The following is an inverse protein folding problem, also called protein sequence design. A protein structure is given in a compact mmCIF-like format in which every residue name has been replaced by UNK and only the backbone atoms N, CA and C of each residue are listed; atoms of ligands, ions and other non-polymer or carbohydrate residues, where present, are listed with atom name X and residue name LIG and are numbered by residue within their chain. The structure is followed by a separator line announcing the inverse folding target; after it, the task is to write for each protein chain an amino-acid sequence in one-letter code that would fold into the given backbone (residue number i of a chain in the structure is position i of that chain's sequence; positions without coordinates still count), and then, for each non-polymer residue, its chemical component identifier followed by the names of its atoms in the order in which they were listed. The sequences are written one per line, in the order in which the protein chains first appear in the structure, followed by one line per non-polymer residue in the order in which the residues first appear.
data_IF_162060022643
#
_entry.id   IF_162060022643
#
_cell.length_a   1.000
_cell.length_b   1.000
_cell.length_c   1.000
_cell.angle_alpha   90.00
_cell.angle_beta   90.00
_cell.angle_gamma   90.00
#
_symmetry.space_group_name_H-M   'P 1'
#
loop_
_entity.id
_entity.type
_entity.pdbx_description
1 polymer ?
#
# COMPACT_ATOMS: atom_id res chain seq x y z
N UNK A 1 -22.16 -18.14 16.96
CA UNK A 1 -20.86 -18.25 16.04
C UNK A 1 -20.31 -16.56 15.98
N UNK A 2 -18.91 -16.90 16.17
CA UNK A 2 -18.25 -15.82 15.13
C UNK A 2 -18.11 -16.06 13.51
N UNK A 3 -18.56 -15.08 12.72
CA UNK A 3 -18.55 -14.64 11.52
C UNK A 3 -16.38 -14.48 11.75
N UNK A 4 -15.93 -15.53 11.55
CA UNK A 4 -14.65 -15.81 10.79
C UNK A 4 -14.87 -14.88 9.55
N UNK A 5 -13.74 -13.98 9.31
CA UNK A 5 -13.28 -13.37 8.39
C UNK A 5 -12.94 -14.45 7.75
N UNK A 6 -13.48 -14.38 6.22
CA UNK A 6 -13.29 -15.51 5.18
C UNK A 6 -11.60 -15.35 4.42
N UNK A 7 -11.04 -14.38 4.63
CA UNK A 7 -10.04 -13.86 4.20
C UNK A 7 -9.34 -12.82 4.74
N UNK A 8 -7.62 -12.95 4.94
CA UNK A 8 -6.92 -12.06 5.56
C UNK A 8 -7.22 -10.54 5.48
N UNK A 9 -7.34 -9.73 6.72
CA UNK A 9 -7.71 -8.29 6.03
C UNK A 9 -6.14 -7.48 6.30
N UNK A 10 -6.31 -7.11 5.23
CA UNK A 10 -5.20 -5.90 5.07
C UNK A 10 -5.60 -4.26 5.56
N UNK A 11 -5.30 -3.40 6.18
CA UNK A 11 -5.36 -2.03 6.08
C UNK A 11 -3.75 -1.54 5.88
N UNK A 12 -4.36 -0.31 5.11
CA UNK A 12 -3.39 0.61 5.40
C UNK A 12 -3.84 1.73 6.35
N UNK A 13 -2.97 2.96 7.24
CA UNK A 13 -3.37 3.80 7.79
C UNK A 13 -2.64 4.49 7.82
N UNK A 14 -3.25 5.83 7.92
CA UNK A 14 -2.50 7.33 8.16
C UNK A 14 -2.44 7.41 9.59
N UNK A 15 -1.21 7.33 10.43
CA UNK A 15 -0.91 7.53 11.61
C UNK A 15 -1.46 8.75 12.48
N UNK A 16 -2.32 8.77 13.12
CA UNK A 16 -2.58 9.95 13.50
C UNK A 16 -1.39 10.75 14.24
N UNK A 17 -1.52 11.90 14.59
CA UNK A 17 -0.38 12.57 15.60
C UNK A 17 -0.73 12.53 16.81
N UNK A 18 -2.11 12.46 17.11
CA UNK A 18 -2.77 11.94 18.56
C UNK A 18 -2.52 11.10 18.77
N UNK A 19 -1.72 10.89 20.20
CA UNK A 19 -1.21 9.26 20.35
C UNK A 19 -2.19 8.69 20.93
N UNK A 20 -3.60 9.27 21.89
CA UNK A 20 -4.70 8.67 22.33
C UNK A 20 -5.80 7.95 21.17
N UNK A 21 -5.94 8.92 20.07
CA UNK A 21 -6.24 8.38 19.25
C UNK A 21 -5.71 7.24 18.26
N UNK A 22 -4.40 6.99 17.92
CA UNK A 22 -3.57 6.34 17.68
C UNK A 22 -3.65 4.89 18.05
N UNK A 23 -3.43 5.08 19.63
CA UNK A 23 -3.89 3.93 20.51
C UNK A 23 -4.85 3.22 20.39
N UNK A 24 -6.47 3.91 20.39
CA UNK A 24 -7.52 3.41 20.30
C UNK A 24 -7.71 3.09 18.98
N UNK A 25 -7.09 3.50 17.72
CA UNK A 25 -7.42 3.16 16.84
C UNK A 25 -6.39 1.51 16.47
N UNK A 26 -5.46 1.52 16.91
CA UNK A 26 -4.48 0.72 16.86
C UNK A 26 -5.19 -0.93 18.03
N UNK A 27 -5.62 -0.46 18.66
CA UNK A 27 -6.55 -1.69 19.35
C UNK A 27 -7.45 -2.14 18.61
N UNK A 28 -8.61 -1.25 17.87
CA UNK A 28 -9.74 -1.74 16.82
C UNK A 28 -9.18 -2.27 16.13
N UNK A 29 -7.64 -2.42 15.35
CA UNK A 29 -7.24 -3.28 14.22
C UNK A 29 -6.96 -4.33 15.06
N UNK A 30 -6.38 -4.77 16.09
CA UNK A 30 -6.11 -5.63 16.72
C UNK A 30 -7.19 -6.46 17.30
N UNK A 31 -8.24 -5.76 17.83
CA UNK A 31 -9.50 -6.55 18.36
C UNK A 31 -10.16 -7.48 16.82
N UNK A 32 -10.24 -6.33 15.57
CA UNK A 32 -10.67 -6.68 14.71
C UNK A 32 -9.81 -7.75 13.83
N UNK A 33 -9.06 -8.40 14.08
CA UNK A 33 -7.63 -9.36 13.84
C UNK A 33 -7.46 -8.75 12.52
N UNK A 34 -7.17 -7.87 12.30
CA UNK A 34 -6.51 -7.04 11.22
C UNK A 34 -4.77 -8.27 10.82
N UNK A 35 -4.70 -8.81 9.88
CA UNK A 35 -3.33 -9.37 9.67
C UNK A 35 -2.63 -8.40 9.23
N UNK A 36 -2.33 -7.69 8.89
CA UNK A 36 -1.24 -6.72 7.73
C UNK A 36 -1.41 -5.59 8.06
N UNK A 37 -0.74 -4.52 8.56
CA UNK A 37 -0.78 -3.06 8.59
C UNK A 37 0.26 -2.53 8.24
N UNK A 38 0.13 -1.26 7.33
CA UNK A 38 1.11 -0.96 6.17
C UNK A 38 0.75 0.81 6.84
N UNK A 39 1.44 1.04 7.83
CA UNK A 39 0.94 2.59 8.69
C UNK A 39 1.98 3.61 7.61
N UNK A 40 1.48 4.41 7.24
CA UNK A 40 2.15 5.64 6.92
C UNK A 40 2.10 7.07 7.92
N UNK A 41 3.79 7.13 8.13
CA UNK A 41 4.24 7.61 9.06
C UNK A 41 4.43 9.18 8.56
N UNK A 42 4.23 10.32 9.42
CA UNK A 42 4.59 11.29 8.81
C UNK A 42 5.04 12.46 10.04
N UNK A 43 5.89 13.39 9.72
CA UNK A 43 6.89 14.23 11.30
C UNK A 43 5.53 14.49 12.21
N UNK A 44 4.18 14.96 11.95
CA UNK A 44 3.35 14.96 13.07
C UNK A 44 2.68 13.66 13.77
N UNK A 45 2.79 12.43 13.03
CA UNK A 45 2.47 11.46 13.59
C UNK A 45 3.97 10.22 14.41
N UNK A 46 5.12 11.01 14.21
CA UNK A 46 5.92 10.02 14.44
C UNK A 46 6.35 10.05 16.45
N UNK A 47 6.13 11.30 17.15
CA UNK A 47 5.70 10.54 18.23
C UNK A 47 4.53 9.59 18.57
N UNK A 48 3.34 10.03 18.15
CA UNK A 48 2.42 8.53 18.33
C UNK A 48 3.29 7.05 18.03
N UNK A 49 3.70 6.96 16.64
CA UNK A 49 4.32 5.83 16.48
C UNK A 49 5.19 5.51 17.65
N UNK A 50 6.06 6.29 17.99
CA UNK A 50 6.89 6.06 19.53
C UNK A 50 5.98 5.98 20.50
N UNK A 51 4.86 6.02 20.77
CA UNK A 51 4.05 6.01 22.05
C UNK A 51 3.47 4.73 21.58
N UNK A 52 2.93 4.11 20.75
CA UNK A 52 2.47 2.67 20.40
C UNK A 52 3.37 1.31 19.62
N UNK A 53 4.60 1.71 19.50
CA UNK A 53 5.29 0.90 18.91
C UNK A 53 5.60 -0.52 19.75
N UNK A 54 5.84 -0.75 21.02
CA UNK A 54 5.63 -1.34 21.65
C UNK A 54 4.79 -2.32 21.46
N UNK A 55 3.41 -1.85 21.30
CA UNK A 55 2.38 -2.78 20.81
C UNK A 55 2.09 -3.48 19.47
N UNK A 56 2.81 -3.10 18.48
CA UNK A 56 3.29 -3.63 17.47
C UNK A 56 3.82 -5.11 17.22
N UNK A 57 4.85 -4.69 17.99
CA UNK A 57 5.63 -6.23 18.43
C UNK A 57 5.10 -7.24 19.33
N UNK A 58 3.93 -6.95 19.76
CA UNK A 58 3.04 -7.76 20.64
C UNK A 58 2.45 -8.88 20.14
N UNK A 59 3.00 -10.27 20.85
CA UNK A 59 2.98 -11.86 20.01
C UNK A 59 1.79 -11.28 19.20
N UNK A 60 1.22 -12.38 18.29
CA UNK A 60 -0.05 -12.50 17.61
C UNK A 60 -0.95 -11.04 17.03
N UNK A 61 -0.02 -10.36 17.04
CA UNK A 61 -0.52 -8.93 16.25
C UNK A 61 -0.64 -9.00 14.82
N UNK A 62 -1.10 -7.81 14.30
CA UNK A 62 -0.68 -7.50 12.75
C UNK A 62 0.39 -7.53 12.77
N UNK A 63 1.00 -8.45 11.49
CA UNK A 63 2.96 -7.45 10.66
C UNK A 63 2.43 -6.19 10.39
N UNK A 64 3.45 -5.43 10.32
CA UNK A 64 3.74 -4.33 10.26
C UNK A 64 4.59 -3.69 9.81
N UNK A 65 4.27 -2.92 8.73
CA UNK A 65 4.97 -2.26 7.09
C UNK A 65 4.57 -0.49 8.10
N UNK A 66 5.94 -0.20 8.03
CA UNK A 66 5.47 1.49 7.84
C UNK A 66 6.90 2.00 6.82
N UNK A 67 5.55 2.54 6.23
CA UNK A 67 5.91 4.01 4.98
C UNK A 67 6.59 5.20 5.82
N UNK A 68 7.51 5.53 5.34
CA UNK A 68 7.81 6.52 6.58
C UNK A 68 9.25 7.45 5.16
N UNK A 69 9.23 9.03 5.12
CA UNK A 69 10.33 9.48 4.55
C UNK A 69 11.43 9.36 5.36
N UNK A 70 11.96 9.17 3.89
CA UNK A 70 13.65 9.10 4.73
C UNK A 70 14.72 10.62 5.26
N UNK A 71 14.04 11.40 5.15
CA UNK A 71 13.99 12.59 6.51
C UNK A 71 13.90 12.65 7.71
N UNK A 72 13.14 11.28 8.22
CA UNK A 72 12.50 10.87 9.45
C UNK A 72 13.12 9.63 10.04
N UNK A 73 14.05 9.22 9.16
CA UNK A 73 14.82 7.82 9.67
C UNK A 73 15.51 7.95 10.85
N UNK A 74 16.14 9.18 11.12
CA UNK A 74 17.16 9.56 11.92
C UNK A 74 16.55 9.00 13.67
N UNK A 75 14.78 9.83 13.81
CA UNK A 75 14.18 9.60 14.36
C UNK A 75 13.75 8.19 14.76
N UNK A 76 13.79 7.11 13.94
CA UNK A 76 13.82 5.71 14.30
C UNK A 76 14.61 5.39 14.68
N UNK A 77 15.89 5.84 14.66
CA UNK A 77 17.06 5.23 15.32
C UNK A 77 17.30 5.97 17.27
N UNK A 78 16.40 6.22 17.45
CA UNK A 78 16.05 6.25 19.14
C UNK A 78 14.91 5.20 19.54
N UNK A 79 13.90 5.22 18.93
CA UNK A 79 13.03 3.70 19.33
C UNK A 79 14.02 2.34 19.21
N UNK A 80 12.73 1.85 20.75
CA UNK A 80 13.73 0.49 21.22
C UNK A 80 13.35 -0.47 20.07
N UNK A 81 13.87 -2.16 21.00
CA UNK A 81 13.97 -3.55 20.25
C UNK A 81 12.80 -3.70 19.19
N UNK A 82 11.52 -2.96 19.75
CA UNK A 82 10.28 -3.64 18.82
C UNK A 82 10.47 -2.95 17.22
N UNK A 83 11.31 -1.91 16.58
CA UNK A 83 11.48 -2.08 15.35
C UNK A 83 12.25 -3.04 14.46
N UNK A 84 12.79 -4.02 15.72
CA UNK A 84 13.02 -5.37 14.92
C UNK A 84 11.90 -6.57 14.40
N UNK A 85 10.41 -5.98 14.90
CA UNK A 85 9.36 -6.60 14.25
C UNK A 85 8.77 -6.31 13.17
N UNK A 86 9.31 -5.08 12.73
CA UNK A 86 8.73 -4.17 11.75
C UNK A 86 9.20 -4.69 10.43
N UNK A 87 8.44 -4.62 8.89
CA UNK A 87 8.97 -3.71 8.00
C UNK A 87 9.15 -2.96 7.47
N UNK A 88 9.91 -1.63 7.00
CA UNK A 88 9.64 -0.58 6.31
C UNK A 88 9.66 -0.36 5.30
N UNK A 89 9.08 0.37 4.50
CA UNK A 89 9.07 1.25 3.14
C UNK A 89 9.60 2.78 3.33
N UNK A 90 11.12 3.28 2.95
CA UNK A 90 11.53 4.04 2.90
C UNK A 90 11.30 4.69 1.81
N UNK A 91 10.55 6.40 1.79
CA UNK A 91 10.03 7.27 0.65
C UNK A 91 10.94 8.16 1.07
N UNK A 92 11.08 8.98 -0.57
CA UNK A 92 12.17 9.99 -0.37
C UNK A 92 11.83 11.39 0.63
N UNK A 93 13.06 12.64 0.82
CA UNK A 93 14.15 12.04 0.15
C UNK A 93 14.22 11.09 0.69
N UNK A 94 15.61 10.41 -0.24
CA UNK A 94 17.14 8.87 0.23
C UNK A 94 18.08 9.56 1.34
N UNK A 95 18.36 9.51 2.40
CA UNK A 95 19.50 9.79 3.01
C UNK A 95 20.74 8.65 2.88
N UNK A 96 21.53 8.89 3.72
CA UNK A 96 22.46 7.85 4.03
C UNK A 96 22.27 6.59 4.88
N UNK A 97 21.36 7.37 6.18
CA UNK A 97 21.09 6.62 7.03
C UNK A 97 20.44 5.25 6.72
N UNK A 98 19.65 4.92 5.77
CA UNK A 98 19.08 3.61 6.08
C UNK A 98 20.25 2.44 6.29
N UNK A 99 20.99 2.60 6.30
CA UNK A 99 21.93 1.32 6.54
C UNK A 99 22.07 1.09 7.78
N UNK A 100 22.12 2.24 8.88
CA UNK A 100 21.84 1.73 9.70
C UNK A 100 21.01 0.86 10.46
N UNK A 101 19.85 1.19 9.87
CA UNK A 101 18.39 0.61 10.28
C UNK A 101 18.68 -0.64 9.51
N UNK A 102 18.81 -1.21 8.44
CA UNK A 102 18.64 -2.47 7.60
C UNK A 102 19.52 -4.05 8.83
N UNK A 103 19.99 -3.38 9.49
CA UNK A 103 20.17 -4.06 10.67
C UNK A 103 19.55 -4.51 11.71
N UNK A 104 18.86 -3.32 12.07
CA UNK A 104 17.82 -3.58 13.16
C UNK A 104 16.46 -3.89 12.79
N UNK A 105 16.04 -3.58 11.43
CA UNK A 105 14.47 -4.32 11.41
C UNK A 105 14.31 -4.95 10.01
N UNK A 106 13.33 -5.80 10.11
CA UNK A 106 13.01 -7.42 9.78
C UNK A 106 12.76 -7.06 8.39
N UNK A 107 12.66 -6.16 7.74
CA UNK A 107 12.62 -6.66 5.92
C UNK A 107 12.21 -4.52 5.66
N UNK A 108 13.92 -3.88 5.10
CA UNK A 108 14.06 -3.00 4.00
C UNK A 108 13.49 -2.95 3.06
N UNK A 109 12.52 -1.87 2.43
CA UNK A 109 12.89 -1.19 0.79
C UNK A 109 12.62 0.12 0.54
N UNK A 110 13.12 0.22 -0.42
CA UNK A 110 13.17 1.69 -1.11
C UNK A 110 12.02 1.51 -1.74
N UNK A 111 11.13 3.41 -1.59
CA UNK A 111 9.68 2.87 -1.66
C UNK A 111 9.50 4.29 -2.56
N UNK A 112 8.44 4.30 -3.62
CA UNK A 112 8.10 5.44 -4.30
C UNK A 112 6.69 5.06 -4.16
N UNK A 113 5.98 6.56 -4.93
CA UNK A 113 4.72 6.81 -5.52
C UNK A 113 4.45 6.34 -6.55
N UNK A 114 3.76 5.38 -7.25
CA UNK A 114 2.96 5.39 -8.86
C UNK A 114 2.49 6.63 -9.20
N UNK A 115 3.19 8.09 -9.15
CA UNK A 115 2.65 9.15 -9.33
C UNK A 115 3.68 10.06 -10.63
N UNK A 116 3.14 10.71 -11.25
CA UNK A 116 4.28 11.49 -12.17
C UNK A 116 5.44 11.90 -11.25
N UNK A 117 4.82 12.58 -9.80
CA UNK A 117 6.08 13.15 -9.21
C UNK A 117 6.50 12.07 -8.40
N UNK A 118 6.38 10.88 -8.02
CA UNK A 118 7.22 10.10 -7.34
C UNK A 118 7.92 9.06 -8.32
N UNK A 119 7.94 8.67 -9.35
CA UNK A 119 8.49 8.04 -10.57
C UNK A 119 9.68 8.88 -10.60
N UNK A 120 9.64 10.38 -10.64
CA UNK A 120 10.84 10.88 -10.46
C UNK A 120 12.10 10.51 -10.08
N UNK A 121 11.94 9.73 -8.51
CA UNK A 121 12.86 9.64 -7.48
C UNK A 121 13.45 8.13 -7.98
N UNK A 122 12.74 7.53 -9.16
CA UNK A 122 12.61 6.07 -9.07
C UNK A 122 14.49 5.51 -9.33
N UNK A 123 15.26 6.32 -10.70
CA UNK A 123 16.60 6.40 -10.74
C UNK A 123 17.22 5.94 -9.37
N UNK A 124 17.04 7.15 -8.14
CA UNK A 124 17.89 7.67 -6.99
C UNK A 124 17.42 5.77 -6.09
N UNK A 125 15.91 5.84 -6.39
CA UNK A 125 15.68 4.56 -5.47
C UNK A 125 16.73 3.16 -5.84
N UNK A 126 16.67 3.24 -7.12
CA UNK A 126 17.60 1.76 -7.75
C UNK A 126 18.82 2.22 -7.42
N UNK A 127 19.82 3.13 -7.12
CA UNK A 127 21.01 2.99 -6.68
C UNK A 127 20.78 3.07 -5.44
N UNK A 128 20.23 3.64 -4.29
CA UNK A 128 19.87 3.43 -2.93
C UNK A 128 19.83 2.08 -2.56
N UNK A 129 18.44 1.63 -3.69
CA UNK A 129 18.65 -0.24 -2.70
C UNK A 129 19.75 -1.02 -3.41
N UNK A 130 20.70 -0.85 -4.36
CA UNK A 130 21.97 -1.65 -5.03
C UNK A 130 22.95 -1.35 -3.66
N UNK A 131 22.98 -0.17 -3.44
CA UNK A 131 23.92 0.12 -2.22
C UNK A 131 23.46 -0.58 -1.08
N UNK A 132 22.20 -0.54 -0.69
CA UNK A 132 21.98 -1.33 0.54
C UNK A 132 21.85 -2.92 0.76
N UNK A 133 22.14 -3.80 -0.97
CA UNK A 133 21.29 -4.71 -1.40
C UNK A 133 19.95 -4.77 -0.53
N UNK A 134 19.24 -3.96 -1.00
CA UNK A 134 17.72 -3.74 -0.43
C UNK A 134 16.76 -4.38 -1.55
N UNK A 135 15.47 -3.70 -1.66
CA UNK A 135 14.33 -4.36 -2.47
C UNK A 135 13.64 -2.68 -2.68
N UNK A 136 12.94 -2.31 -3.76
CA UNK A 136 12.05 -1.52 -4.55
C UNK A 136 10.98 -1.61 -4.06
N UNK A 137 10.02 -0.78 -3.79
CA UNK A 137 8.35 -0.80 -3.71
C UNK A 137 7.76 0.12 -4.41
N UNK A 138 7.25 0.07 -5.76
CA UNK A 138 6.20 1.31 -5.84
C UNK A 138 4.69 1.06 -5.48
N UNK A 139 4.64 2.10 -4.59
CA UNK A 139 3.74 1.79 -4.11
C UNK A 139 2.41 2.68 -4.65
N UNK A 140 1.08 2.18 -4.42
CA UNK A 140 0.18 3.39 -4.93
C UNK A 140 -0.19 4.53 -4.00
N UNK A 141 -0.52 5.81 -4.55
CA UNK A 141 -0.28 6.96 -4.23
C UNK A 141 -1.36 7.18 -2.53
N UNK A 142 -1.05 8.24 -1.52
CA UNK A 142 -2.06 8.39 -0.84
C UNK A 142 -2.74 9.33 -0.99
N UNK A 143 -3.19 9.31 -2.02
CA UNK A 143 -4.22 10.29 -2.94
C UNK A 143 -5.41 9.55 -3.72
N UNK A 144 -6.24 10.38 -4.47
CA UNK A 144 -7.08 9.24 -5.45
C UNK A 144 -5.73 9.02 -6.72
N UNK A 145 -5.92 8.47 -7.09
CA UNK A 145 -5.09 7.72 -8.30
C UNK A 145 -4.96 8.46 -9.80
N UNK A 146 -3.97 8.30 -9.75
CA UNK A 146 -3.95 9.01 -11.50
C UNK A 146 -2.95 8.02 -12.51
N UNK A 147 -3.81 8.14 -13.44
CA UNK A 147 -3.20 7.22 -14.97
C UNK A 147 -1.84 7.66 -14.98
N UNK A 148 -0.69 6.73 -14.92
CA UNK A 148 0.63 6.85 -15.02
C UNK A 148 0.26 7.27 -17.29
N UNK A 149 1.19 8.10 -17.50
CA UNK A 149 0.98 8.66 -19.20
C UNK A 149 2.22 7.43 -19.66
N UNK A 150 2.22 7.12 -21.24
CA UNK A 150 2.86 6.28 -21.88
C UNK A 150 4.17 7.32 -21.43
N UNK A 151 4.62 8.37 -21.31
CA UNK A 151 5.82 9.09 -21.41
C UNK A 151 6.34 9.06 -19.70
N UNK A 152 5.54 8.70 -18.60
CA UNK A 152 6.18 8.47 -17.59
C UNK A 152 5.96 6.81 -16.99
N UNK A 153 5.73 5.92 -18.23
CA UNK A 153 5.68 4.27 -18.22
C UNK A 153 7.52 4.27 -19.01
N UNK A 154 7.58 4.80 -20.10
CA UNK A 154 8.96 4.71 -21.05
C UNK A 154 9.73 5.57 -19.80
N UNK A 155 9.92 6.58 -18.95
CA UNK A 155 10.86 6.90 -17.91
C UNK A 155 11.26 6.08 -17.04
N UNK A 156 10.20 5.11 -16.04
CA UNK A 156 10.54 3.95 -15.71
C UNK A 156 11.05 2.77 -16.02
N UNK A 157 10.66 2.08 -17.77
CA UNK A 157 11.44 1.13 -18.02
C UNK A 157 12.67 1.71 -18.53
N UNK A 158 12.98 3.03 -19.17
CA UNK A 158 14.21 3.69 -19.38
C UNK A 158 15.45 3.52 -18.25
N UNK A 159 14.74 4.07 -16.93
CA UNK A 159 15.49 4.12 -15.93
C UNK A 159 15.91 2.62 -15.16
N UNK A 160 14.83 1.49 -15.46
CA UNK A 160 14.88 0.27 -14.38
C UNK A 160 16.18 -0.73 -15.81
N UNK A 161 15.70 0.06 -17.18
CA UNK A 161 16.87 -1.22 -17.95
C UNK A 161 18.30 -0.45 -18.10
N UNK A 162 18.89 1.01 -18.00
CA UNK A 162 19.93 1.36 -17.83
C UNK A 162 20.45 1.06 -16.58
N UNK A 163 19.85 0.47 -15.67
CA UNK A 163 20.57 -0.25 -14.17
C UNK A 163 21.04 -1.60 -14.47
N UNK A 164 20.88 -1.80 -15.69
CA UNK A 164 21.63 -3.51 -16.23
C UNK A 164 21.13 -4.18 -15.78
N UNK A 165 20.51 -5.56 -16.34
CA UNK A 165 19.88 -6.97 -16.42
C UNK A 165 19.44 -7.29 -15.30
N UNK A 166 17.76 -7.15 -14.86
CA UNK A 166 17.18 -7.23 -14.24
C UNK A 166 17.43 -6.90 -12.50
N UNK A 167 18.41 -6.21 -12.22
CA UNK A 167 19.16 -6.09 -11.13
C UNK A 167 18.67 -7.36 -10.13
N UNK A 168 19.54 -7.29 -9.22
CA UNK A 168 19.58 -8.00 -8.17
C UNK A 168 18.88 -7.45 -6.76
N UNK A 169 18.35 -6.19 -6.77
CA UNK A 169 17.54 -5.58 -6.42
C UNK A 169 15.50 -6.57 -6.50
N UNK A 170 14.99 -6.83 -6.12
CA UNK A 170 14.10 -7.18 -6.24
C UNK A 170 12.60 -5.95 -6.03
N UNK A 171 11.97 -6.16 -7.60
CA UNK A 171 11.04 -4.61 -7.35
C UNK A 171 10.00 -5.61 -6.93
N UNK A 172 8.86 -5.00 -6.56
CA UNK A 172 7.38 -4.70 -6.12
C UNK A 172 6.97 -3.81 -6.64
N UNK A 173 5.87 -3.80 -7.60
CA UNK A 173 4.86 -2.90 -7.94
C UNK A 173 3.14 -2.99 -7.95
N UNK A 174 2.60 -2.31 -7.40
CA UNK A 174 1.30 -2.33 -6.92
C UNK A 174 0.61 -1.90 -8.23
N UNK A 175 0.59 -0.93 -9.15
CA UNK A 175 0.54 -0.92 -10.19
C UNK A 175 0.54 -1.45 -11.38
N UNK A 176 -0.57 -2.31 -11.79
CA UNK A 176 -0.36 -3.33 -12.82
C UNK A 176 -0.33 -3.13 -14.02
N UNK A 177 -0.74 -2.24 -15.15
CA UNK A 177 -0.10 -1.55 -16.22
C UNK A 177 1.47 -0.77 -15.78
N UNK A 178 1.68 -0.26 -15.14
CA UNK A 178 3.53 -0.35 -14.95
C UNK A 178 4.47 -1.36 -14.70
N UNK A 179 3.86 -2.37 -13.58
CA UNK A 179 4.61 -3.69 -13.27
C UNK A 179 4.60 -4.30 -14.87
N UNK A 180 3.70 -4.29 -15.88
CA UNK A 180 3.72 -4.96 -17.05
C UNK A 180 4.73 -4.02 -18.13
N UNK A 181 4.55 -2.65 -18.32
CA UNK A 181 6.21 -1.84 -18.77
C UNK A 181 7.08 -2.07 -18.32
N UNK A 182 7.66 -2.65 -17.25
CA UNK A 182 8.64 -2.52 -16.81
C UNK A 182 8.95 -4.18 -16.78
N UNK A 183 8.27 -5.12 -17.75
CA UNK A 183 8.77 -6.51 -18.28
C UNK A 183 8.18 -7.48 -16.93
N UNK A 184 7.35 -6.91 -15.88
CA UNK A 184 6.80 -7.72 -14.64
C UNK A 184 5.89 -8.93 -15.21
N UNK A 185 5.45 -10.01 -14.98
CA UNK A 185 4.01 -10.93 -14.79
C UNK A 185 2.87 -10.47 -14.19
N UNK A 186 2.33 -9.80 -13.60
CA UNK A 186 1.56 -9.09 -12.91
C UNK A 186 0.24 -10.02 -12.59
N UNK A 187 -0.55 -10.29 -13.99
CA UNK A 187 -1.62 -10.80 -14.03
C UNK A 187 -1.22 -12.09 -13.47
N UNK A 188 -0.25 -12.72 -13.25
CA UNK A 188 0.16 -14.20 -12.61
C UNK A 188 -0.36 -14.06 -10.91
N UNK A 189 -0.16 -12.99 -9.78
CA UNK A 189 -0.21 -12.47 -9.38
C UNK A 189 -1.50 -12.03 -8.75
N UNK A 190 -1.70 -11.00 -9.44
CA UNK A 190 -3.20 -10.28 -9.45
C UNK A 190 -4.58 -10.80 -9.53
N UNK A 191 -5.22 -10.79 -8.16
CA UNK A 191 -6.32 -11.18 -7.91
C UNK A 191 -7.55 -10.27 -8.15
N UNK A 192 -8.10 -9.05 -8.93
CA UNK A 192 -8.98 -8.07 -8.75
C UNK A 192 -8.55 -7.39 -7.89
N UNK A 193 -9.81 -6.25 -7.97
CA UNK A 193 -9.71 -5.26 -6.46
C UNK A 193 -10.35 -6.00 -4.85
N UNK A 194 -9.32 -5.49 -4.15
CA UNK A 194 -9.12 -6.34 -3.40
C UNK A 194 -10.53 -4.89 -2.07
N UNK A 195 -10.43 -3.82 -2.93
CA UNK A 195 -11.19 -2.94 -1.87
C UNK A 195 -12.32 -3.31 -1.06
N UNK A 196 -12.76 -3.04 0.11
CA UNK A 196 -13.91 -3.41 1.25
C UNK A 196 -14.12 -5.07 0.95
N UNK A 197 -12.88 -5.96 0.60
CA UNK A 197 -13.32 -7.64 0.21
C UNK A 197 -12.50 -7.88 1.16
N UNK A 198 -10.46 -7.69 1.06
CA UNK A 198 -9.67 -8.23 1.80
C UNK A 198 -8.72 -6.61 1.74
N UNK A 199 -8.97 -5.35 1.22
CA UNK A 199 -8.28 -4.11 2.08
C UNK A 199 -9.06 -3.14 2.23
N UNK A 200 -8.72 -2.18 3.38
CA UNK A 200 -9.46 -1.34 3.82
C UNK A 200 -8.31 0.18 3.77
N UNK A 201 -8.81 1.12 4.04
CA UNK A 201 -7.51 2.15 4.71
C UNK A 201 -8.67 3.02 5.25
N UNK A 202 -7.61 3.03 6.12
CA UNK A 202 -7.73 3.84 7.57
C UNK A 202 -7.48 5.14 7.61
N UNK A 203 -8.11 6.27 7.65
CA UNK A 203 -7.46 7.42 7.72
C UNK A 203 -7.39 8.10 9.12
N UNK A 204 -6.49 9.25 9.15
CA UNK A 204 -5.92 9.76 10.60
C UNK A 204 -6.93 10.10 11.11
N UNK A 205 -8.21 10.45 11.09
CA UNK A 205 -9.57 11.05 11.39
C UNK A 205 -10.41 9.37 12.04
N UNK A 206 -10.03 8.53 11.99
CA UNK A 206 -10.45 7.01 12.23
C UNK A 206 -11.51 7.03 11.09
N UNK A 207 -12.04 7.62 10.05
CA UNK A 207 -12.75 6.73 9.22
C UNK A 207 -12.09 5.69 8.39
N UNK A 208 -13.14 4.73 7.94
CA UNK A 208 -12.49 3.75 7.29
C UNK A 208 -13.29 3.81 6.31
N UNK A 209 -12.28 3.79 5.18
CA UNK A 209 -12.55 3.56 3.32
C UNK A 209 -12.09 2.47 2.66
N UNK A 210 -12.45 2.35 1.47
CA UNK A 210 -12.77 1.03 0.93
C UNK A 210 -10.71 0.97 0.33
N UNK A 211 -10.43 1.72 0.10
CA UNK A 211 -9.05 1.90 -0.32
C UNK A 211 -8.51 3.56 -0.06
N UNK A 212 -7.21 3.17 -0.29
CA UNK A 212 -6.50 5.10 -0.27
C UNK A 212 -6.77 5.82 -1.57
N UNK A 213 -6.24 4.55 -2.90
CA UNK A 213 -7.12 5.63 -3.96
C UNK A 213 -8.16 5.80 -4.53
N UNK A 214 -9.55 5.13 -3.43
CA UNK A 214 -10.35 5.19 -3.95
C UNK A 214 -11.60 5.44 -2.42
N UNK A 215 -11.45 6.46 -1.65
CA UNK A 215 -11.86 6.74 -1.11
C UNK A 215 -13.14 6.66 -0.31
N UNK A 216 -13.85 5.47 -0.50
CA UNK A 216 -15.63 5.34 -0.41
C UNK A 216 -15.48 4.37 0.77
N UNK A 217 -15.88 5.48 1.99
CA UNK A 217 -16.67 5.34 3.25
C UNK A 217 -17.29 4.38 3.66
N UNK A 218 -16.73 3.57 4.72
CA UNK A 218 -16.83 2.17 5.07
C UNK A 218 -18.05 2.25 6.60
N UNK A 219 -17.35 3.07 7.08
CA UNK A 219 -17.67 3.41 8.49
C UNK A 219 -16.52 4.24 9.29
N UNK A 220 -16.57 4.09 10.53
CA UNK A 220 -15.88 4.77 11.47
C UNK A 220 -15.36 4.19 12.51
N UNK A 221 -13.91 3.78 13.10
CA UNK A 221 -13.60 3.06 14.56
C UNK A 221 -13.54 3.98 15.05
N UNK A 222 -13.71 5.27 15.35
CA UNK A 222 -14.10 5.94 16.82
C UNK A 222 -15.64 5.60 17.23
N UNK A 223 -16.11 5.45 16.43
CA UNK A 223 -18.01 5.26 16.85
C UNK A 223 -17.92 3.65 16.74
N UNK A 224 -17.79 2.81 15.65
CA UNK A 224 -17.71 1.27 15.40
C UNK A 224 -17.05 0.84 15.06
N UNK A 225 -16.89 -0.91 15.99
CA UNK A 225 -15.89 -1.97 15.92
C UNK A 225 -15.76 -1.71 14.54
N UNK A 226 -14.60 -2.42 14.06
CA UNK A 226 -14.09 -2.97 13.01
C UNK A 226 -15.01 -4.45 12.24
N UNK A 227 -15.16 -5.35 13.20
CA UNK A 227 -16.07 -6.32 12.88
C UNK A 227 -18.04 -6.39 12.46
N UNK A 228 -18.32 -4.57 13.25
CA UNK A 228 -19.42 -4.45 13.25
C UNK A 228 -19.68 -3.53 11.30
N UNK A 229 -18.20 -3.11 11.20
CA UNK A 229 -18.48 -2.14 9.82
C UNK A 229 -18.49 -3.49 8.89
N UNK A 230 -17.31 -4.38 8.53
CA UNK A 230 -17.24 -5.66 8.36
C UNK A 230 -18.44 -6.45 8.07
N UNK A 231 -19.63 -6.59 8.87
CA UNK A 231 -20.92 -6.87 8.61
C UNK A 231 -21.98 -5.99 8.05
N UNK A 232 -21.73 -4.67 7.44
CA UNK A 232 -22.43 -4.51 6.78
C UNK A 232 -22.78 -4.91 5.85
N UNK A 233 -23.97 -4.98 4.71
CA UNK A 233 -24.40 -5.03 4.06
C UNK A 233 -24.21 -4.34 2.66
N UNK A 234 -24.05 -3.02 3.13
CA UNK A 234 -23.39 -1.77 1.99
C UNK A 234 -22.40 -2.05 2.01
N UNK A 235 -21.18 -2.47 2.85
CA UNK A 235 -19.64 -2.81 2.42
C UNK A 235 -20.00 -4.28 1.68
N UNK A 236 -21.02 -4.96 1.78
CA UNK A 236 -20.84 -5.96 0.96
C UNK A 236 -21.21 -5.98 -0.28
N UNK A 237 -22.28 -5.38 -0.34
CA UNK A 237 -22.45 -4.82 -1.70
C UNK A 237 -21.58 -3.74 -2.84
N UNK A 238 -20.54 -2.90 -2.13
CA UNK A 238 -19.77 -2.18 -2.69
C UNK A 238 -18.45 -3.61 -2.93
N UNK A 239 -18.26 -4.01 -2.13
CA UNK A 239 -17.27 -5.21 -2.55
C UNK A 239 -17.18 -5.73 -3.50
N UNK A 240 -18.73 -6.23 -3.80
CA UNK A 240 -19.65 -7.01 -5.25
C UNK A 240 -19.15 -6.26 -6.35
N UNK A 241 -19.99 -4.52 -6.42
CA UNK A 241 -19.84 -3.88 -7.36
C UNK A 241 -18.00 -3.21 -7.34
N UNK A 242 -17.25 -3.52 -6.81
CA UNK A 242 -16.03 -3.08 -7.17
C UNK A 242 -14.99 -4.15 -8.16
N UNK A 243 -15.86 -5.49 -7.50
CA UNK A 243 -14.84 -6.81 -8.57
C UNK A 243 -15.89 -6.92 -10.01
N UNK A 244 -17.05 -6.46 -9.88
CA UNK A 244 -17.53 -6.73 -11.74
C UNK A 244 -16.53 -6.40 -12.34
N UNK A 245 -16.76 -7.35 -13.56
CA UNK A 245 -15.73 -6.70 -14.74
C UNK A 245 -16.93 -5.73 -15.25
N UNK A 246 -16.39 -4.40 -15.62
CA UNK A 246 -16.96 -3.44 -16.75
C UNK A 246 -17.00 -4.77 -17.76
N UNK A 247 -18.48 -4.25 -18.57
CA UNK A 247 -18.77 -5.05 -19.88
C UNK A 247 -18.19 -4.70 -21.31
N UNK A 248 -17.17 -3.33 -21.26
CA UNK A 248 -16.16 -3.07 -22.08
C UNK A 248 -15.34 -4.11 -22.18
N UNK A 249 -14.65 -4.84 -20.88
CA UNK A 249 -13.23 -5.72 -21.01
C UNK A 249 -13.80 -6.61 -20.89
N UNK A 250 -15.25 -7.80 -21.22
CA UNK A 250 -15.60 -8.82 -21.71
C UNK A 250 -14.61 -9.37 -22.49
N UNK A 251 -14.60 -8.98 -23.58
CA UNK A 251 -14.01 -9.20 -25.32
C UNK A 251 -12.31 -9.38 -24.42
N UNK A 252 -11.38 -8.84 -23.94
CA UNK A 252 -10.60 -8.95 -23.71
C UNK A 252 -10.14 -10.85 -23.19
N UNK A 253 -9.06 -11.00 -23.38
CA UNK A 253 -8.35 -12.49 -23.04
C UNK A 253 -8.27 -12.14 -21.85
N UNK A 254 -7.28 -11.39 -20.82
CA UNK A 254 -6.74 -11.08 -19.46
C UNK A 254 -7.93 -10.46 -18.84
N UNK A 255 -9.09 -9.93 -19.11
CA UNK A 255 -10.11 -9.65 -18.27
C UNK A 255 -10.79 -10.67 -17.11
N UNK A 256 -10.03 -11.76 -17.03
CA UNK A 256 -10.53 -12.57 -16.10
C UNK A 256 -9.50 -12.78 -14.79
N UNK A 257 -8.49 -11.89 -15.25
CA UNK A 257 -6.97 -11.77 -14.53
C UNK A 257 -6.95 -10.60 -14.13
N UNK A 258 -7.04 -9.69 -14.65
CA UNK A 258 -7.04 -8.16 -14.55
C UNK A 258 -8.40 -7.56 -13.60
N UNK A 259 -9.27 -8.22 -13.73
CA UNK A 259 -10.78 -7.29 -13.23
C UNK A 259 -11.39 -6.35 -13.52
N UNK A 260 -10.64 -5.66 -14.88
CA UNK A 260 -11.03 -4.30 -15.62
C UNK A 260 -9.19 -2.96 -14.47
N UNK A 261 -8.57 -3.96 -14.30
CA UNK A 261 -7.46 -3.10 -13.48
C UNK A 261 -7.91 -2.24 -12.22
N UNK A 262 -7.63 -0.84 -11.90
CA UNK A 262 -7.89 -0.44 -10.73
C UNK A 262 -8.86 0.46 -10.64
N UNK A 263 -10.15 0.61 -10.04
CA UNK A 263 -11.74 1.31 -9.65
C UNK A 263 -11.08 2.50 -9.44
N UNK A 264 -9.64 2.63 -9.04
CA UNK A 264 -9.80 4.37 -8.46
C UNK A 264 -8.55 5.38 -9.46
N UNK A 265 -8.56 3.99 -10.47
CA UNK A 265 -8.06 4.59 -12.01
C UNK A 265 -9.08 5.00 -12.83
N UNK A 266 -10.70 4.65 -12.30
CA UNK A 266 -11.55 4.74 -13.52
C UNK A 266 -12.47 6.09 -12.80
N UNK A 267 -12.53 7.13 -13.36
CA UNK A 267 -13.42 7.91 -12.64
C UNK A 267 -14.91 8.34 -12.61
N UNK A 268 -15.26 7.11 -13.42
CA UNK A 268 -16.24 6.74 -13.43
C UNK A 268 -16.78 5.50 -12.22
N UNK A 269 -17.49 4.93 -11.30
CA UNK A 269 -17.66 3.85 -10.80
C UNK A 269 -18.00 2.88 -11.56
N UNK A 270 -16.97 1.98 -11.75
CA UNK A 270 -17.22 0.15 -11.91
C UNK A 270 -16.68 0.44 -13.83
N UNK A 271 -16.10 1.81 -14.37
CA UNK A 271 -15.28 1.44 -15.62
C UNK A 271 -14.37 1.10 -15.78
N UNK A 272 -13.51 0.59 -17.11
CA UNK A 272 -12.01 0.12 -16.73
C UNK A 272 -11.12 1.32 -16.46
N UNK A 273 -10.01 0.27 -15.71
CA UNK A 273 -8.77 1.59 -15.58
C UNK A 273 -8.31 1.74 -16.74
N UNK A 274 -8.38 3.61 -16.47
CA UNK A 274 -7.97 3.95 -17.71
C UNK A 274 -6.27 4.06 -18.35
N UNK A 275 -5.61 3.45 -17.61
CA UNK A 275 -4.08 2.98 -17.88
C UNK A 275 -4.33 1.81 -18.82
N UNK A 276 -5.49 1.10 -19.24
CA UNK A 276 -5.96 0.17 -19.91
C UNK A 276 -5.69 0.90 -21.65
N UNK A 277 -4.74 0.23 -22.60
CA UNK A 277 -4.85 0.71 -23.69
C UNK A 277 -5.67 -0.39 -24.55
N UNK A 278 -6.59 -0.88 -23.87
CA UNK A 278 -7.72 -1.70 -24.81
C UNK A 278 -8.00 -3.14 -24.69
N UNK A 279 -8.80 -3.78 -25.68
CA UNK A 279 -8.71 -4.98 -25.84
C UNK A 279 -7.64 -5.82 -26.11
N UNK A 280 -7.01 -7.04 -25.47
CA UNK A 280 -6.07 -7.62 -25.80
C UNK A 280 -6.17 -9.18 -26.13
N UNK A 281 -5.72 -9.47 -27.11
CA UNK A 281 -5.98 -11.19 -27.97
C UNK A 281 -4.66 -12.07 -26.70
#
# INVERSE_FOLDING_TARGET
MMVELSSPLRVTWDLPANEELARLLWRKLVEGRVLFVDALVSRESIGALGAIGEEFALPGGPRVTLSIPGDLIDELSGFGAWISSLSLNILPPYGDSYAELSGRVGEVSIALWSTPEGLQDFKEAIYVAKRSNGSIAIMNPHAKAQALSAAHRAYALAAWSEAGEPSRVPLRVHDLFLSEALGLEPFKAYAGCAAASSLAHLTHAGKLVACRTLPLELGDLVDTSLKDIWKLASRSQLAKNLSALPEECEPCSLSVRCGGGCPGLAPEAGLRDTSCEGVRD
#
